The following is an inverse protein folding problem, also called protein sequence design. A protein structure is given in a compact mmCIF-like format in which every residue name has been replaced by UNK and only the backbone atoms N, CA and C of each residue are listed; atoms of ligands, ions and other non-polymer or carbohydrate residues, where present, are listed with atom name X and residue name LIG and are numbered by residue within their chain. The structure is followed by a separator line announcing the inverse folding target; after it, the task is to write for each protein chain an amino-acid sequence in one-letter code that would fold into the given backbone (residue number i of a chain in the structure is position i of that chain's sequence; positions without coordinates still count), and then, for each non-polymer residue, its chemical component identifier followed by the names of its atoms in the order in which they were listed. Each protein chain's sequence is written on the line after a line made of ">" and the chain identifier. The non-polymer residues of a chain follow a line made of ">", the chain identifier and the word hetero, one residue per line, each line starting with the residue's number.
data_IF_823096069242
#
_entry.id   IF_823096069242
#
_cell.length_a   1.000
_cell.length_b   1.000
_cell.length_c   1.000
_cell.angle_alpha   90.00
_cell.angle_beta   90.00
_cell.angle_gamma   90.00
#
_symmetry.space_group_name_H-M   'P 1'
#
loop_
_entity.id
_entity.type
_entity.pdbx_description
1 polymer ?
#
# COMPACT_ATOMS: atom_id res chain seq x y z
N UNK A 1 -31.29 -28.60 -9.87
CA UNK A 1 -30.11 -27.41 -10.43
C UNK A 1 -30.73 -26.13 -9.52
N UNK A 2 -29.94 -25.82 -8.96
CA UNK A 2 -29.98 -24.57 -7.83
C UNK A 2 -29.85 -23.16 -8.22
N UNK A 3 -30.29 -22.54 -8.26
CA UNK A 3 -30.75 -21.05 -8.47
C UNK A 3 -29.73 -20.12 -7.26
N UNK A 4 -28.36 -19.91 -7.68
CA UNK A 4 -27.73 -18.83 -6.61
C UNK A 4 -27.75 -17.40 -7.03
N UNK A 5 -28.67 -16.35 -6.05
CA UNK A 5 -28.66 -14.96 -6.09
C UNK A 5 -27.66 -14.15 -6.26
N UNK A 6 -28.19 -13.85 -7.18
CA UNK A 6 -26.83 -12.20 -6.97
C UNK A 6 -26.93 -11.31 -5.86
N UNK A 7 -26.02 -10.97 -5.05
CA UNK A 7 -26.10 -9.81 -4.55
C UNK A 7 -26.34 -8.67 -4.88
N UNK A 8 -27.36 -7.70 -4.52
CA UNK A 8 -27.98 -6.45 -4.76
C UNK A 8 -26.92 -5.15 -4.11
N UNK A 9 -26.67 -4.26 -5.15
CA UNK A 9 -25.95 -3.20 -4.55
C UNK A 9 -26.53 -2.48 -3.16
N UNK A 10 -25.56 -2.34 -2.85
CA UNK A 10 -26.13 -1.41 -1.58
C UNK A 10 -26.47 -0.05 -1.62
N UNK A 11 -27.52 0.64 -0.93
CA UNK A 11 -27.94 1.92 -1.32
C UNK A 11 -27.86 2.00 0.19
N UNK A 12 -27.40 3.65 -0.07
CA UNK A 12 -26.83 3.69 1.53
C UNK A 12 -28.12 5.53 1.71
N UNK A 13 -28.93 5.08 2.89
CA UNK A 13 -30.40 6.35 3.05
C UNK A 13 -29.40 6.85 4.52
N UNK A 14 -28.83 7.97 3.97
CA UNK A 14 -28.91 9.11 5.57
C UNK A 14 -30.25 9.60 6.11
N UNK A 15 -30.21 9.03 7.18
CA UNK A 15 -31.79 9.72 7.97
C UNK A 15 -31.31 11.06 8.96
N UNK A 16 -31.97 11.94 9.30
CA UNK A 16 -31.03 13.14 9.69
C UNK A 16 -31.81 12.87 11.65
N UNK A 17 -30.18 13.59 12.24
CA UNK A 17 -30.41 13.74 13.33
C UNK A 17 -30.70 15.44 13.83
N UNK A 18 -31.94 16.02 14.06
CA UNK A 18 -32.04 17.40 14.76
C UNK A 18 -31.49 17.48 16.30
N UNK A 19 -30.76 18.55 15.87
CA UNK A 19 -31.01 19.60 17.56
C UNK A 19 -30.69 20.58 16.96
N UNK A 20 -32.02 21.17 18.84
CA UNK A 20 -32.27 22.66 18.46
C UNK A 20 -32.20 23.30 19.62
N UNK A 21 -31.51 24.74 19.64
CA UNK A 21 -30.95 25.56 20.32
C UNK A 21 -29.19 25.84 20.78
N UNK A 22 -28.86 26.50 19.98
CA UNK A 22 -28.65 28.01 20.24
C UNK A 22 -28.08 28.38 20.99
N UNK A 23 -27.05 29.66 20.95
CA UNK A 23 -26.04 30.85 20.41
C UNK A 23 -25.11 31.00 21.47
N UNK A 24 -23.73 32.01 20.86
CA UNK A 24 -23.01 31.72 19.34
C UNK A 24 -22.05 32.59 20.29
N UNK A 25 -20.51 32.27 19.46
CA UNK A 25 -20.10 32.94 17.96
C UNK A 25 -19.24 32.18 17.80
N UNK A 26 -18.53 32.47 16.39
CA UNK A 26 -18.15 31.15 15.89
C UNK A 26 -16.52 31.94 14.82
N UNK A 27 -15.74 31.48 15.15
CA UNK A 27 -14.48 31.95 13.83
C UNK A 27 -13.24 30.83 13.60
N UNK A 28 -13.85 29.88 12.90
CA UNK A 28 -12.59 29.02 12.41
C UNK A 28 -13.30 29.02 11.18
N UNK A 29 -13.39 28.77 9.86
CA UNK A 29 -13.65 28.81 8.51
C UNK A 29 -12.09 28.45 7.85
N UNK A 30 -12.18 26.90 7.71
CA UNK A 30 -11.58 26.41 6.56
C UNK A 30 -12.81 26.58 5.34
N UNK A 31 -12.31 27.11 4.67
CA UNK A 31 -13.46 27.04 3.21
C UNK A 31 -13.74 25.93 2.86
N UNK A 32 -14.41 25.37 2.84
CA UNK A 32 -14.75 24.14 1.81
C UNK A 32 -16.28 24.72 0.83
N UNK A 33 -16.01 24.80 -0.53
CA UNK A 33 -16.71 24.86 -1.70
C UNK A 33 -17.70 23.95 -1.42
N UNK A 34 -19.03 24.90 -1.82
CA UNK A 34 -20.38 23.50 -1.59
C UNK A 34 -20.44 22.72 -3.32
N UNK A 35 -21.41 21.82 -3.21
CA UNK A 35 -21.96 21.11 -3.83
C UNK A 35 -23.41 21.66 -4.41
N UNK A 36 -23.22 22.15 -5.50
CA UNK A 36 -24.77 22.36 -6.32
C UNK A 36 -25.42 21.74 -6.96
N UNK A 37 -26.46 21.08 -6.56
CA UNK A 37 -27.71 20.25 -7.68
C UNK A 37 -28.65 21.37 -8.30
N UNK A 38 -28.62 20.65 -9.71
CA UNK A 38 -28.88 21.82 -10.65
C UNK A 38 -30.04 20.63 -11.39
N UNK A 39 -31.41 20.88 -11.58
CA UNK A 39 -32.17 20.22 -12.42
C UNK A 39 -31.97 20.75 -13.54
N UNK A 40 -33.20 19.87 -14.57
CA UNK A 40 -32.69 20.34 -16.00
C UNK A 40 -34.03 21.27 -16.31
N UNK A 41 -33.28 21.73 -17.11
CA UNK A 41 -34.22 22.67 -18.52
C UNK A 41 -33.99 22.28 -19.81
N UNK A 42 -35.60 22.02 -20.22
CA UNK A 42 -35.35 22.21 -21.25
C UNK A 42 -35.10 23.43 -22.91
N UNK A 43 -34.51 23.01 -23.98
CA UNK A 43 -34.54 23.87 -24.91
C UNK A 43 -33.72 24.89 -24.82
N UNK A 44 -32.24 24.76 -25.82
CA UNK A 44 -31.41 25.72 -26.58
C UNK A 44 -30.81 25.15 -27.55
N UNK A 45 -31.03 24.85 -28.43
CA UNK A 45 -31.15 24.16 -30.13
C UNK A 45 -29.71 24.80 -30.89
N UNK A 46 -29.21 25.69 -30.17
CA UNK A 46 -27.91 26.81 -30.60
C UNK A 46 -26.57 26.92 -30.26
N UNK A 47 -26.24 25.80 -28.72
CA UNK A 47 -24.75 25.62 -28.78
C UNK A 47 -24.20 24.72 -29.03
N UNK A 48 -23.59 25.43 -29.97
CA UNK A 48 -22.29 24.98 -30.97
C UNK A 48 -21.19 23.93 -30.44
N UNK A 49 -21.51 22.65 -29.87
CA UNK A 49 -20.62 21.83 -29.11
C UNK A 49 -18.94 21.86 -29.64
N UNK A 50 -18.32 22.40 -29.01
CA UNK A 50 -16.88 22.69 -29.43
C UNK A 50 -16.10 21.29 -28.65
N UNK A 51 -15.85 21.09 -30.17
CA UNK A 51 -15.33 19.36 -29.81
C UNK A 51 -13.81 19.50 -29.35
N UNK A 52 -13.93 19.63 -27.72
CA UNK A 52 -12.94 19.37 -26.75
C UNK A 52 -12.25 18.06 -27.08
N UNK A 53 -12.17 17.34 -28.15
CA UNK A 53 -10.99 16.26 -28.39
C UNK A 53 -9.89 16.02 -28.32
N UNK A 54 -9.59 15.66 -27.46
CA UNK A 54 -8.61 14.89 -26.96
C UNK A 54 -6.58 15.14 -27.29
N UNK A 55 -6.57 16.56 -27.20
CA UNK A 55 -5.29 16.75 -27.04
C UNK A 55 -3.97 17.49 -25.75
N UNK A 56 -4.27 16.41 -25.28
CA UNK A 56 -3.39 16.31 -23.85
C UNK A 56 -3.24 14.75 -23.43
N UNK A 57 -3.34 13.66 -24.28
CA UNK A 57 -2.55 12.18 -23.74
C UNK A 57 -1.47 12.22 -24.32
N UNK A 58 -0.68 12.75 -23.60
CA UNK A 58 0.76 12.26 -23.43
C UNK A 58 1.01 10.97 -23.92
N UNK A 59 2.05 11.08 -25.04
CA UNK A 59 2.41 9.37 -25.35
C UNK A 59 2.18 8.74 -24.66
N UNK A 60 1.47 7.81 -24.55
CA UNK A 60 2.16 6.70 -23.75
C UNK A 60 4.11 6.10 -24.14
N UNK A 61 4.40 6.95 -23.35
CA UNK A 61 6.23 6.69 -23.60
C UNK A 61 6.17 5.02 -23.57
N UNK A 62 6.77 4.30 -24.94
CA UNK A 62 7.00 3.22 -24.98
C UNK A 62 8.00 2.75 -24.07
N UNK A 63 8.06 1.71 -22.97
CA UNK A 63 8.48 1.08 -21.83
C UNK A 63 9.13 0.10 -22.92
N UNK A 64 10.26 0.93 -23.79
CA UNK A 64 11.27 -0.04 -24.66
C UNK A 64 11.50 -1.13 -23.53
N UNK A 65 11.06 -2.52 -24.60
CA UNK A 65 10.90 -3.86 -23.41
C UNK A 65 12.06 -4.20 -22.86
N UNK A 66 12.68 -4.17 -22.10
CA UNK A 66 13.94 -3.82 -21.37
C UNK A 66 13.95 -5.27 -20.69
N UNK A 67 14.46 -6.56 -21.85
CA UNK A 67 14.31 -7.94 -21.16
C UNK A 67 14.82 -8.28 -20.16
N UNK A 68 14.02 -8.85 -19.02
CA UNK A 68 14.15 -8.90 -17.71
C UNK A 68 15.83 -9.29 -17.77
N UNK A 69 16.16 -8.96 -16.82
CA UNK A 69 17.91 -8.99 -16.80
C UNK A 69 18.57 -10.60 -16.45
N UNK A 70 17.49 -10.98 -15.86
CA UNK A 70 17.10 -12.61 -14.72
C UNK A 70 15.92 -13.17 -14.83
N UNK A 71 16.03 -14.24 -15.28
CA UNK A 71 15.13 -14.93 -15.41
C UNK A 71 14.11 -15.37 -14.20
N UNK A 72 12.82 -15.84 -14.15
CA UNK A 72 12.22 -15.75 -12.58
C UNK A 72 12.49 -16.36 -11.87
N UNK A 73 13.68 -17.38 -11.77
CA UNK A 73 13.87 -18.57 -10.90
C UNK A 73 15.15 -18.10 -10.49
N UNK A 74 16.16 -17.15 -11.44
CA UNK A 74 17.13 -16.50 -10.53
C UNK A 74 16.60 -14.96 -10.12
N UNK A 75 15.66 -14.59 -9.98
CA UNK A 75 15.14 -13.92 -9.53
C UNK A 75 14.81 -13.88 -7.90
N UNK A 76 14.28 -15.33 -8.21
CA UNK A 76 13.82 -15.75 -6.64
C UNK A 76 14.62 -16.30 -5.74
N UNK A 77 16.19 -16.87 -6.23
CA UNK A 77 17.04 -17.35 -5.88
C UNK A 77 17.87 -16.03 -5.18
N UNK A 78 17.69 -14.84 -5.69
CA UNK A 78 18.43 -13.77 -5.15
C UNK A 78 18.00 -13.15 -4.33
N UNK A 79 16.05 -13.21 -3.87
CA UNK A 79 15.35 -12.93 -3.33
C UNK A 79 15.77 -13.32 -1.64
N UNK A 80 16.13 -14.98 -1.63
CA UNK A 80 16.12 -15.64 -0.61
C UNK A 80 17.56 -15.76 -0.36
N UNK A 81 18.62 -15.28 -1.43
CA UNK A 81 20.20 -14.62 -0.74
C UNK A 81 19.67 -13.27 0.16
N UNK A 82 19.10 -12.67 -0.32
CA UNK A 82 18.88 -11.58 0.23
C UNK A 82 18.53 -11.53 1.97
N UNK A 83 17.38 -12.23 1.87
CA UNK A 83 16.83 -12.66 3.37
C UNK A 83 17.72 -13.24 4.17
N UNK A 84 18.36 -14.34 3.51
CA UNK A 84 19.37 -14.88 4.18
C UNK A 84 20.52 -14.04 4.66
N UNK A 85 20.85 -12.85 3.85
CA UNK A 85 21.82 -11.89 4.20
C UNK A 85 21.00 -11.23 5.52
N UNK A 86 19.56 -10.42 5.65
CA UNK A 86 19.50 -9.51 6.00
C UNK A 86 18.87 -10.55 7.71
N UNK A 87 18.71 -11.73 7.80
CA UNK A 87 18.98 -12.94 8.84
C UNK A 87 20.24 -12.96 9.66
N UNK A 88 21.23 -12.99 8.76
CA UNK A 88 22.48 -12.73 9.50
C UNK A 88 23.16 -11.28 9.97
N UNK A 89 22.35 -9.68 9.33
CA UNK A 89 22.81 -8.72 9.69
C UNK A 89 22.00 -8.56 10.67
N UNK A 90 20.76 -8.71 10.92
CA UNK A 90 19.64 -8.36 11.87
C UNK A 90 18.69 -9.48 12.34
N UNK A 91 19.27 -10.37 13.17
CA UNK A 91 18.80 -11.48 13.52
C UNK A 91 17.99 -11.32 14.76
N UNK A 92 17.67 -10.40 15.17
CA UNK A 92 16.69 -9.98 16.34
C UNK A 92 15.78 -9.57 15.37
N UNK A 93 15.79 -9.60 14.16
CA UNK A 93 14.19 -8.72 13.66
C UNK A 93 13.87 -9.59 12.36
N UNK A 94 14.80 -10.58 11.78
CA UNK A 94 14.69 -11.49 10.47
C UNK A 94 14.52 -12.95 11.13
N UNK A 95 14.24 -13.58 10.82
CA UNK A 95 14.31 -15.25 10.83
C UNK A 95 13.28 -15.92 10.38
N UNK A 96 13.94 -17.08 10.08
CA UNK A 96 13.57 -17.97 8.92
C UNK A 96 12.70 -19.04 9.04
N UNK A 97 12.63 -19.36 10.26
CA UNK A 97 11.74 -20.37 11.17
C UNK A 97 10.38 -19.58 12.07
N UNK A 98 11.10 -18.28 12.78
CA UNK A 98 10.02 -17.61 13.78
C UNK A 98 10.47 -16.24 13.20
N UNK A 99 9.51 -15.94 12.12
CA UNK A 99 9.59 -14.55 11.73
C UNK A 99 9.08 -13.37 12.70
N UNK A 100 9.56 -12.34 12.84
CA UNK A 100 8.67 -11.23 13.31
C UNK A 100 7.96 -10.21 12.81
N UNK A 101 6.79 -9.08 13.31
CA UNK A 101 6.24 -8.53 12.42
C UNK A 101 7.07 -7.25 12.59
N UNK A 102 7.63 -6.61 11.19
CA UNK A 102 8.49 -5.89 11.11
C UNK A 102 7.54 -4.17 11.04
N UNK A 103 8.66 -3.61 11.71
CA UNK A 103 8.57 -2.25 11.50
C UNK A 103 7.86 -1.44 10.05
N UNK A 104 6.66 -0.39 10.25
CA UNK A 104 6.19 -0.11 8.79
C UNK A 104 7.56 0.93 8.29
N UNK A 105 8.06 0.59 7.02
CA UNK A 105 8.67 1.25 6.19
C UNK A 105 10.04 0.79 6.14
N UNK A 106 10.49 -0.08 7.07
CA UNK A 106 11.86 -0.76 7.96
C UNK A 106 13.00 -1.02 6.61
N UNK A 107 12.35 -0.58 5.17
CA UNK A 107 13.63 -0.35 4.23
C UNK A 107 14.20 0.97 4.04
N UNK A 108 13.38 1.40 4.96
CA UNK A 108 14.18 2.96 4.99
C UNK A 108 15.29 3.09 6.32
N UNK A 109 14.67 2.20 7.37
CA UNK A 109 16.02 2.32 7.98
C UNK A 109 17.43 1.26 7.68
N UNK A 110 17.32 0.41 6.78
CA UNK A 110 17.95 -0.72 5.59
C UNK A 110 18.68 0.38 5.30
N UNK A 111 18.25 1.33 4.59
CA UNK A 111 18.91 1.99 3.43
C UNK A 111 19.60 3.35 3.74
N UNK A 112 19.44 4.09 5.37
CA UNK A 112 19.78 4.45 6.21
C UNK A 112 21.34 3.72 6.65
N UNK A 113 21.47 2.52 7.09
CA UNK A 113 22.60 2.22 7.27
C UNK A 113 23.84 2.25 6.17
N UNK A 114 24.95 2.60 6.67
CA UNK A 114 26.36 2.68 5.57
C UNK A 114 26.37 1.45 4.62
N UNK A 115 26.48 0.07 5.76
CA UNK A 115 26.67 -1.20 4.92
C UNK A 115 25.84 -1.30 3.77
N UNK A 116 24.38 -1.24 3.96
CA UNK A 116 23.50 -1.44 2.93
C UNK A 116 24.61 -0.90 1.52
N UNK A 117 24.74 0.23 0.97
CA UNK A 117 25.47 0.09 0.04
C UNK A 117 26.71 -0.39 -0.18
N UNK A 118 27.10 -1.50 0.61
CA UNK A 118 28.17 -1.87 0.34
C UNK A 118 27.77 -4.18 -0.04
N UNK A 119 26.60 -3.95 0.53
CA UNK A 119 26.05 -5.15 0.12
C UNK A 119 25.72 -5.78 -1.11
N UNK A 120 26.62 -6.93 -1.29
CA UNK A 120 26.93 -7.62 -3.04
C UNK A 120 26.07 -9.10 -2.20
N UNK A 121 25.51 -9.57 -3.52
CA UNK A 121 24.59 -10.85 -3.45
C UNK A 121 25.23 -11.32 -4.87
N UNK A 122 25.81 -12.58 -4.57
CA UNK A 122 26.24 -13.24 -5.95
C UNK A 122 27.08 -12.03 -6.67
N UNK A 123 27.83 -11.62 -6.45
CA UNK A 123 29.61 -10.96 -6.83
C UNK A 123 28.20 -9.47 -7.53
N UNK A 124 26.99 -9.01 -7.13
CA UNK A 124 26.46 -7.89 -7.87
C UNK A 124 25.80 -7.15 -6.85
N UNK A 125 25.72 -5.37 -7.32
CA UNK A 125 25.15 -4.86 -5.97
C UNK A 125 23.60 -4.79 -5.87
N UNK A 126 22.95 -4.85 -4.79
CA UNK A 126 21.77 -5.12 -4.47
C UNK A 126 21.29 -3.94 -4.77
N UNK A 127 20.11 -3.67 -5.78
CA UNK A 127 19.39 -2.03 -5.65
C UNK A 127 18.55 -1.87 -4.82
N UNK A 128 18.09 -0.80 -4.36
CA UNK A 128 16.67 -0.50 -3.38
C UNK A 128 15.51 -1.25 -3.96
N UNK A 129 15.43 -1.61 -5.35
CA UNK A 129 14.27 -2.44 -5.40
C UNK A 129 14.30 -3.81 -5.13
N UNK A 130 15.55 -4.46 -5.59
CA UNK A 130 15.40 -5.63 -5.37
C UNK A 130 15.32 -6.05 -3.14
N UNK A 131 15.47 -4.91 -2.83
CA UNK A 131 15.24 -4.99 -1.19
C UNK A 131 14.21 -4.67 -1.28
N UNK A 132 13.59 -4.14 -2.05
CA UNK A 132 11.72 -3.84 -1.61
C UNK A 132 11.19 -5.39 -2.29
N UNK A 133 11.71 -5.82 -3.32
CA UNK A 133 11.37 -7.22 -3.94
C UNK A 133 11.36 -8.22 -2.74
N UNK A 134 12.35 -8.52 -2.16
CA UNK A 134 12.85 -9.23 -1.14
C UNK A 134 11.69 -8.94 0.12
N UNK A 135 11.41 -8.23 0.95
CA UNK A 135 10.88 -7.63 1.76
C UNK A 135 9.58 -7.89 1.16
N UNK A 136 8.79 -7.92 0.60
CA UNK A 136 7.97 -8.14 -0.06
C UNK A 136 7.60 -9.58 0.01
N UNK A 137 8.53 -10.40 -0.41
CA UNK A 137 8.48 -11.51 -0.72
C UNK A 137 8.29 -12.47 0.68
N UNK A 138 9.33 -12.00 1.64
CA UNK A 138 9.27 -11.99 3.05
C UNK A 138 8.08 -12.18 3.44
N UNK A 139 7.20 -10.92 3.82
CA UNK A 139 6.28 -10.72 4.32
C UNK A 139 5.08 -11.42 3.78
N UNK A 140 5.18 -12.01 2.65
CA UNK A 140 4.19 -13.09 1.54
C UNK A 140 3.73 -14.06 2.19
N UNK A 141 4.80 -14.63 3.09
CA UNK A 141 4.99 -15.78 3.07
C UNK A 141 4.08 -16.26 4.32
N UNK A 142 3.32 -17.66 4.29
CA UNK A 142 2.40 -18.08 5.87
C UNK A 142 3.10 -17.34 7.05
N UNK A 143 4.18 -18.43 7.69
CA UNK A 143 4.72 -18.00 8.32
C UNK A 143 4.59 -16.49 8.99
N UNK A 144 5.27 -15.73 7.95
CA UNK A 144 4.88 -14.22 8.55
C UNK A 144 3.89 -13.93 8.44
N UNK A 145 2.76 -14.06 7.99
CA UNK A 145 1.36 -13.68 8.47
C UNK A 145 0.96 -14.44 9.55
N UNK A 146 1.07 -15.57 9.96
CA UNK A 146 0.95 -16.34 11.02
C UNK A 146 1.36 -15.07 12.56
N UNK A 147 3.12 -15.02 12.27
CA UNK A 147 3.58 -14.50 13.34
C UNK A 147 2.62 -12.71 13.52
N UNK A 148 2.50 -12.03 11.96
CA UNK A 148 1.49 -10.80 12.32
C UNK A 148 0.47 -11.13 13.35
N UNK A 149 -0.60 -12.13 13.00
CA UNK A 149 -1.83 -12.03 13.68
C UNK A 149 -1.20 -12.33 15.08
N UNK A 150 -0.50 -12.95 15.82
CA UNK A 150 0.01 -13.47 16.93
C UNK A 150 0.68 -12.65 17.70
N UNK A 151 1.16 -11.42 17.46
CA UNK A 151 2.08 -10.56 17.47
C UNK A 151 1.55 -8.97 18.32
N UNK A 152 2.20 -8.63 19.64
CA UNK A 152 2.33 -7.60 20.22
C UNK A 152 2.18 -6.16 19.57
N UNK A 153 3.31 -6.55 18.70
CA UNK A 153 3.93 -5.72 18.28
C UNK A 153 4.75 -5.16 16.94
N UNK A 154 5.33 -4.58 16.02
CA UNK A 154 6.21 -4.21 15.27
C UNK A 154 7.27 -4.68 15.91
N UNK A 155 8.25 -4.73 14.92
CA UNK A 155 9.71 -4.51 15.43
C UNK A 155 10.89 -4.00 14.67
N UNK A 156 11.58 -3.28 14.85
CA UNK A 156 12.82 -2.49 13.97
C UNK A 156 13.98 -3.52 13.79
N UNK A 157 14.49 -2.97 13.70
CA UNK A 157 16.14 -3.36 13.18
C UNK A 157 17.00 -3.99 13.96
N UNK A 158 16.72 -3.04 15.76
CA UNK A 158 17.70 -3.27 16.61
C UNK A 158 17.05 -4.38 17.44
N UNK A 159 15.63 -4.85 17.35
CA UNK A 159 14.69 -6.25 18.26
C UNK A 159 13.94 -5.06 18.98
N UNK A 160 13.26 -4.03 18.54
CA UNK A 160 12.43 -2.89 19.75
C UNK A 160 11.34 -3.27 19.30
N UNK A 161 10.10 -3.27 20.27
CA UNK A 161 9.07 -2.67 19.71
C UNK A 161 8.35 -1.52 19.64
N UNK A 162 8.01 -0.99 18.47
CA UNK A 162 8.12 0.37 17.66
C UNK A 162 6.40 1.23 17.76
N UNK A 163 5.68 -0.35 17.23
CA UNK A 163 4.73 0.18 16.73
C UNK A 163 3.51 -0.95 17.32
N UNK A 164 2.94 -0.90 18.01
CA UNK A 164 1.31 -1.79 18.04
C UNK A 164 0.82 -2.41 16.33
N UNK A 165 0.85 -4.10 16.73
CA UNK A 165 -0.03 -4.44 15.91
C UNK A 165 -1.71 -4.43 15.77
N UNK A 166 -2.30 -3.76 14.98
CA UNK A 166 -3.83 -3.27 15.44
C UNK A 166 -4.23 -4.68 14.49
N UNK A 167 -4.65 -5.28 15.28
CA UNK A 167 -5.34 -6.71 14.93
C UNK A 167 -6.79 -6.26 14.52
N UNK A 168 -7.18 -6.18 13.36
CA UNK A 168 -8.30 -6.15 13.30
C UNK A 168 -9.26 -7.36 13.15
N UNK A 169 -10.07 -8.38 14.42
CA UNK A 169 -10.41 -9.10 14.44
C UNK A 169 -11.64 -9.12 13.50
N UNK A 170 -11.08 -9.62 12.45
CA UNK A 170 -12.65 -10.75 11.67
C UNK A 170 -13.34 -11.25 12.43
N UNK A 171 -14.05 -10.71 12.77
CA UNK A 171 -15.76 -11.15 13.48
C UNK A 171 -16.60 -12.13 12.08
N UNK A 172 -16.69 -13.46 12.71
CA UNK A 172 -17.19 -14.11 11.85
C UNK A 172 -18.54 -14.64 12.19
#
# INVERSE_FOLDING_TARGET
>A
MSYIPRPRKRVYVLSDRKEEGASKTFSSYIHTKPYTQTYNLDSDPHRKRKNFAKENRRPFREKKAQQPLFSPAQRRARLIEIINFFVKTYPMCFSLTNPKPLKIRIHQDIFAKADYLQMTVSSLPISKIMVREALCFYTKSEPYKHALSNAEGRVDLTGEIVSPVQVEMDQV
#
